data_IF_117300721922
#
_entry.id   IF_117300721922
#
_cell.length_a   1.000
_cell.length_b   1.000
_cell.length_c   1.000
_cell.angle_alpha   90.00
_cell.angle_beta   90.00
_cell.angle_gamma   90.00
#
_symmetry.space_group_name_H-M   'P 1'
#
loop_
_entity.id
_entity.type
_entity.pdbx_description
1 polymer ?
#
# COMPACT_ATOMS: atom_id res chain seq x y z
N UNK A 1 26.12 -6.58 3.02
CA UNK A 1 25.31 -6.05 3.42
C UNK A 1 23.76 -6.96 3.54
N UNK A 2 23.84 -7.16 5.04
CA UNK A 2 22.10 -8.06 4.96
C UNK A 2 20.95 -7.81 4.37
N UNK A 3 20.15 -8.67 3.38
CA UNK A 3 19.47 -7.90 3.19
C UNK A 3 18.27 -8.19 3.86
N UNK A 4 17.50 -6.87 4.27
CA UNK A 4 16.54 -6.95 5.13
C UNK A 4 15.46 -7.65 4.83
N UNK A 5 15.39 -8.45 5.63
CA UNK A 5 13.87 -9.34 5.51
C UNK A 5 12.90 -8.81 6.02
N UNK A 6 12.02 -8.69 4.99
CA UNK A 6 10.91 -7.42 5.39
C UNK A 6 9.75 -8.74 5.72
N UNK A 7 9.36 -8.37 7.05
CA UNK A 7 8.30 -9.04 7.33
C UNK A 7 7.00 -8.38 6.73
N UNK A 8 6.61 -8.92 5.69
CA UNK A 8 5.25 -8.76 5.50
C UNK A 8 4.54 -8.87 6.19
N UNK A 9 3.47 -8.39 6.75
CA UNK A 9 2.47 -8.72 7.81
C UNK A 9 1.30 -8.40 6.91
N UNK A 10 0.28 -9.72 7.05
CA UNK A 10 -0.71 -9.69 6.63
C UNK A 10 -1.72 -9.07 7.59
N UNK A 11 -2.43 -8.11 7.20
CA UNK A 11 -3.58 -7.73 8.19
C UNK A 11 -4.59 -8.82 7.89
N UNK A 12 -5.97 -8.96 8.73
CA UNK A 12 -6.65 -9.44 8.83
C UNK A 12 -8.08 -9.84 7.10
N UNK A 13 -7.24 -8.74 6.12
CA UNK A 13 -7.70 -8.72 4.71
C UNK A 13 -7.19 -8.75 3.76
N UNK A 14 -7.15 -9.89 3.32
CA UNK A 14 -6.72 -10.90 1.53
C UNK A 14 -8.34 -11.06 1.51
N UNK A 15 -9.19 -10.12 1.50
CA UNK A 15 -10.55 -10.04 1.27
C UNK A 15 -10.84 -10.62 -0.24
N UNK A 16 -11.58 -11.18 -0.63
CA UNK A 16 -12.49 -11.82 -2.27
C UNK A 16 -13.59 -10.86 -2.48
N UNK A 17 -13.45 -10.28 -4.16
CA UNK A 17 -13.62 -8.93 -4.53
C UNK A 17 -14.98 -8.57 -3.83
N UNK A 18 -14.49 -7.02 -3.26
CA UNK A 18 -15.72 -6.29 -2.76
C UNK A 18 -16.27 -5.62 -3.91
N UNK A 19 -17.52 -4.98 -4.27
CA UNK A 19 -18.04 -3.99 -4.44
C UNK A 19 -16.70 -2.68 -4.85
N UNK A 20 -16.67 -1.78 -5.78
CA UNK A 20 -15.42 -0.56 -5.52
C UNK A 20 -15.48 0.03 -4.31
N UNK A 21 -16.97 0.79 -3.82
CA UNK A 21 -17.42 1.56 -3.19
C UNK A 21 -16.81 1.00 -1.14
N UNK A 22 -17.44 -0.27 -1.90
CA UNK A 22 -17.22 -1.07 0.32
C UNK A 22 -15.53 -0.87 0.60
N UNK A 23 -14.70 -1.51 -0.98
CA UNK A 23 -13.58 -1.83 -0.72
C UNK A 23 -12.95 -0.05 -0.48
N UNK A 24 -12.98 1.02 -0.86
CA UNK A 24 -12.66 1.60 -0.69
C UNK A 24 -12.91 2.74 0.86
N UNK A 25 -14.25 2.35 1.40
CA UNK A 25 -14.66 3.00 2.56
C UNK A 25 -13.95 1.95 3.54
N UNK A 26 -14.07 0.65 3.46
CA UNK A 26 -13.06 -0.15 4.38
C UNK A 26 -11.90 0.11 4.22
N UNK A 27 -11.06 -0.09 3.26
CA UNK A 27 -9.49 0.19 3.21
C UNK A 27 -9.15 1.52 3.84
N UNK A 28 -10.00 2.74 3.41
CA UNK A 28 -10.17 4.30 4.10
C UNK A 28 -10.11 3.89 5.76
N UNK A 29 -10.86 3.42 6.17
CA UNK A 29 -11.20 2.95 7.90
C UNK A 29 -9.33 2.20 8.18
N UNK A 30 -9.18 0.70 7.22
CA UNK A 30 -8.04 0.27 8.17
C UNK A 30 -6.88 1.22 8.03
N UNK A 31 -6.82 1.60 6.92
CA UNK A 31 -5.65 2.31 7.08
C UNK A 31 -5.51 3.68 7.74
N UNK A 32 -6.74 4.57 7.93
CA UNK A 32 -6.89 5.45 9.19
C UNK A 32 -6.43 4.30 10.30
N UNK A 33 -6.78 3.50 10.89
CA UNK A 33 -6.44 2.50 12.33
C UNK A 33 -4.88 2.13 12.15
N UNK A 34 -4.47 1.61 11.26
CA UNK A 34 -3.08 1.03 10.98
C UNK A 34 -2.10 2.47 11.54
N UNK A 35 -2.14 3.92 10.65
CA UNK A 35 -1.42 4.99 10.45
C UNK A 35 -1.54 6.28 11.72
N UNK A 36 -2.48 5.78 12.72
CA UNK A 36 -2.88 6.32 14.00
C UNK A 36 -1.24 7.00 14.79
N UNK A 37 -1.65 8.04 14.66
CA UNK A 37 -0.25 8.47 15.83
C UNK A 37 0.17 8.32 16.58
N UNK A 38 -1.14 7.92 17.89
CA UNK A 38 -0.86 6.80 19.10
C UNK A 38 -0.14 5.84 18.59
N UNK A 39 0.32 5.44 17.72
CA UNK A 39 0.59 3.94 17.54
C UNK A 39 2.39 4.06 16.75
N UNK A 40 3.11 5.38 16.66
CA UNK A 40 4.25 5.61 16.76
C UNK A 40 4.41 5.25 15.24
N UNK A 41 3.68 5.67 14.23
CA UNK A 41 3.57 5.83 12.98
C UNK A 41 4.00 7.09 12.68
N UNK A 42 5.19 7.24 11.91
CA UNK A 42 5.72 8.72 11.67
C UNK A 42 5.34 8.99 10.23
N UNK A 43 5.99 7.97 9.19
CA UNK A 43 5.49 8.09 7.96
C UNK A 43 4.90 6.72 7.27
N UNK A 44 4.69 6.98 6.31
CA UNK A 44 3.52 5.79 5.63
C UNK A 44 3.39 6.18 4.27
N UNK A 45 3.06 5.29 2.84
CA UNK A 45 2.99 5.03 1.48
C UNK A 45 1.97 4.05 1.37
N UNK A 46 0.80 4.28 0.25
CA UNK A 46 -0.07 3.83 0.21
C UNK A 46 0.51 3.40 -1.64
N UNK A 47 0.50 1.92 -1.74
CA UNK A 47 0.77 2.04 -2.95
C UNK A 47 0.31 0.77 -3.44
N UNK A 48 0.33 0.23 -4.83
CA UNK A 48 -0.17 -0.81 -5.45
C UNK A 48 1.26 -1.94 -6.01
N UNK A 49 0.99 -3.32 -6.20
CA UNK A 49 2.08 -4.30 -6.55
C UNK A 49 0.90 -5.15 -7.80
N UNK A 50 1.92 -6.10 -8.13
CA UNK A 50 0.80 -6.76 -9.13
C UNK A 50 2.14 -8.47 -8.96
N UNK A 51 1.29 -9.11 -8.93
CA UNK A 51 2.39 -10.43 -8.89
C UNK A 51 1.31 -11.54 -8.29
N UNK A 52 2.38 -12.91 -8.37
CA UNK A 52 1.22 -14.59 -7.89
C UNK A 52 1.25 -13.93 -6.40
N UNK A 53 1.77 -13.00 -5.56
CA UNK A 53 1.72 -13.27 -4.36
C UNK A 53 2.08 -12.08 -3.59
N UNK A 54 1.74 -11.27 -2.58
CA UNK A 54 1.35 -10.43 -1.77
C UNK A 54 2.83 -9.62 -1.93
N UNK A 55 3.78 -10.43 -1.66
CA UNK A 55 5.17 -10.17 -1.19
C UNK A 55 5.70 -9.96 -2.33
N UNK A 56 5.53 -10.92 -3.59
CA UNK A 56 6.58 -10.51 -4.56
C UNK A 56 5.73 -9.55 -5.14
N UNK A 57 4.82 -9.33 -4.80
CA UNK A 57 4.06 -7.70 -5.23
C UNK A 57 4.65 -6.31 -5.25
N UNK A 58 4.89 -6.16 -3.35
CA UNK A 58 5.47 -5.37 -2.73
C UNK A 58 7.04 -5.30 -3.05
N UNK A 59 7.93 -6.43 -3.25
CA UNK A 59 9.10 -6.15 -3.44
C UNK A 59 9.60 -6.14 -4.33
N UNK A 60 8.31 -6.10 -5.64
CA UNK A 60 9.03 -5.85 -6.98
C UNK A 60 9.03 -4.45 -7.25
N UNK A 61 8.12 -3.61 -6.49
CA UNK A 61 8.15 -2.14 -5.98
C UNK A 61 8.40 -1.35 -5.18
N UNK A 62 8.91 -1.97 -4.21
CA UNK A 62 10.38 -1.55 -3.57
C UNK A 62 11.51 -0.79 -3.97
N UNK A 63 11.25 0.87 -4.24
CA UNK A 63 12.13 1.73 -5.41
C UNK A 63 13.01 2.53 -4.56
N UNK A 64 14.44 2.76 -5.05
CA UNK A 64 14.92 3.77 -3.82
C UNK A 64 14.68 4.96 -3.30
N UNK A 65 13.05 5.15 -3.35
CA UNK A 65 12.76 6.20 -2.75
C UNK A 65 12.14 5.89 -1.41
N UNK A 66 11.64 4.36 -1.48
CA UNK A 66 10.88 4.02 -0.27
C UNK A 66 12.11 3.40 0.53
N UNK A 67 13.01 3.16 0.20
CA UNK A 67 14.59 2.65 0.90
C UNK A 67 14.12 3.92 1.62
N UNK A 68 14.96 4.78 0.91
CA UNK A 68 15.30 6.39 1.88
C UNK A 68 14.37 6.61 2.60
N UNK A 69 13.06 6.63 2.55
CA UNK A 69 12.06 6.77 3.55
C UNK A 69 11.98 5.99 5.01
N UNK A 70 13.01 4.70 4.84
CA UNK A 70 13.09 3.76 5.78
C UNK A 70 12.18 3.51 6.53
N UNK A 71 11.29 2.84 5.44
CA UNK A 71 9.98 1.82 5.70
C UNK A 71 10.30 0.94 6.58
N UNK A 72 9.84 0.19 7.44
CA UNK A 72 10.27 -0.59 8.53
C UNK A 72 9.09 -2.12 8.55
N UNK A 73 7.82 -1.45 7.91
CA UNK A 73 6.72 -2.68 7.34
C UNK A 73 5.99 -2.47 7.02
N UNK A 74 5.75 -3.80 5.78
CA UNK A 74 4.92 -3.24 4.57
C UNK A 74 3.56 -4.17 5.46
N UNK A 75 2.37 -3.95 4.31
CA UNK A 75 1.01 -4.42 4.72
C UNK A 75 0.28 -4.86 3.33
N UNK A 76 -0.06 -5.67 3.40
CA UNK A 76 -1.06 -5.99 2.07
C UNK A 76 -2.62 -6.02 2.43
N UNK A 77 -2.95 -5.38 1.69
CA UNK A 77 -4.64 -4.98 2.44
C UNK A 77 -6.00 -5.37 1.59
N UNK A 78 -5.15 -5.37 0.41
CA UNK A 78 -6.55 -5.44 -0.44
C UNK A 78 -6.08 -6.26 -2.12
N UNK A 79 -6.76 -7.70 -2.43
CA UNK A 79 -6.28 -8.17 -3.80
C UNK A 79 -7.66 -8.17 -4.80
N UNK A 80 -7.07 -8.07 -6.28
CA UNK A 80 -7.97 -8.34 -6.93
C UNK A 80 -7.34 -8.51 -8.02
N UNK A 81 -8.22 -9.16 -9.29
CA UNK A 81 -7.59 -9.98 -10.26
C UNK A 81 -7.94 -8.88 -11.69
N UNK A 82 -8.55 -7.36 -11.23
CA UNK A 82 -8.65 -6.36 -11.70
C UNK A 82 -8.21 -5.20 -11.74
N UNK A 83 -6.77 -5.16 -12.73
CA UNK A 83 -6.17 -3.90 -12.19
C UNK A 83 -6.59 -2.63 -12.68
N UNK A 84 -7.68 -2.31 -13.00
CA UNK A 84 -8.63 -1.26 -12.91
C UNK A 84 -8.78 -0.83 -11.69
N UNK A 85 -9.65 -1.45 -11.17
CA UNK A 85 -10.46 -1.36 -9.60
C UNK A 85 -9.49 -1.14 -7.98
N UNK A 86 -8.18 -1.83 -8.70
CA UNK A 86 -6.36 -1.33 -7.69
C UNK A 86 -6.61 -0.28 -8.09
N UNK A 87 -5.97 0.50 -9.29
CA UNK A 87 -5.75 1.22 -9.89
C UNK A 87 -6.37 2.76 -9.93
N UNK A 88 -7.99 2.26 -9.37
CA UNK A 88 -8.99 3.51 -8.61
C UNK A 88 -9.07 3.48 -7.67
N UNK A 89 -8.80 2.50 -6.77
CA UNK A 89 -8.85 2.72 -5.56
C UNK A 89 -7.54 3.29 -4.71
N UNK A 90 -6.02 3.08 -5.40
CA UNK A 90 -4.84 3.65 -5.08
C UNK A 90 -5.19 5.26 -5.23
N UNK A 91 -5.47 5.68 -6.34
CA UNK A 91 -5.68 6.97 -6.60
C UNK A 91 -6.37 7.63 -5.55
N UNK A 92 -7.93 7.04 -5.20
CA UNK A 92 -8.58 7.72 -4.45
C UNK A 92 -8.27 7.58 -2.90
N UNK A 93 -7.36 6.58 -2.42
CA UNK A 93 -6.83 6.86 -1.14
C UNK A 93 -5.73 7.62 -1.20
N UNK A 94 -4.77 7.54 -1.90
CA UNK A 94 -3.78 8.54 -2.07
C UNK A 94 -4.46 9.98 -1.97
N UNK A 95 -5.20 10.31 -2.88
CA UNK A 95 -5.54 12.06 -2.48
C UNK A 95 -6.06 12.10 -1.20
N UNK A 96 -7.03 10.98 -0.90
CA UNK A 96 -7.80 11.30 0.15
C UNK A 96 -6.31 11.56 1.75
N UNK A 97 -5.30 10.73 1.77
CA UNK A 97 -4.66 10.75 2.56
C UNK A 97 -3.57 11.81 2.63
N UNK A 98 -3.03 12.41 1.30
CA UNK A 98 -2.38 13.19 0.87
C UNK A 98 -2.82 14.19 1.53
N UNK A 99 -4.25 14.59 1.68
CA UNK A 99 -5.20 15.69 2.11
C UNK A 99 -4.95 16.18 3.33
N UNK A 100 -5.55 14.89 3.60
CA UNK A 100 -5.52 14.21 5.34
C UNK A 100 -4.42 14.90 6.44
N UNK A 101 -3.46 13.87 5.96
CA UNK A 101 -1.75 14.09 6.58
C UNK A 101 -0.83 13.95 5.56
N UNK A 102 -0.31 15.87 5.13
CA UNK A 102 0.33 15.76 4.35
C UNK A 102 1.68 15.59 4.85
N UNK A 103 2.02 15.84 5.98
CA UNK A 103 3.26 15.72 6.51
C UNK A 103 3.97 14.15 6.80
N UNK A 104 2.69 13.15 6.98
CA UNK A 104 3.00 11.78 7.26
C UNK A 104 2.99 11.38 5.80
N UNK A 105 2.11 11.08 5.21
CA UNK A 105 1.89 10.56 3.94
C UNK A 105 2.96 10.47 2.78
N UNK A 106 3.54 10.00 2.57
CA UNK A 106 4.83 10.16 1.91
C UNK A 106 4.79 9.99 0.50
N UNK A 107 3.45 9.53 -0.35
CA UNK A 107 3.04 9.52 -1.60
C UNK A 107 3.11 11.10 -2.31
N UNK A 108 3.80 10.99 -3.70
CA UNK A 108 3.90 12.17 -4.90
C UNK A 108 2.67 11.79 -5.71
N UNK A 109 2.03 12.93 -5.63
CA UNK A 109 0.89 13.24 -6.25
C UNK A 109 1.06 12.90 -7.73
N UNK A 110 2.29 12.09 -8.64
CA UNK A 110 2.16 11.72 -9.51
C UNK A 110 3.24 10.26 -9.71
N UNK A 111 2.52 9.56 -9.08
CA UNK A 111 3.02 8.36 -8.62
C UNK A 111 2.88 6.81 -9.88
N UNK A 112 3.77 7.29 -11.04
CA UNK A 112 3.78 6.41 -12.18
C UNK A 112 5.41 5.59 -12.21
N UNK A 113 4.75 4.44 -10.96
CA UNK A 113 5.54 3.35 -10.98
C UNK A 113 4.56 2.25 -11.82
N UNK A 114 6.00 1.75 -12.96
CA UNK A 114 5.68 1.10 -13.93
C UNK A 114 4.39 -0.27 -14.28
N UNK A 115 3.71 -0.13 -15.22
CA UNK A 115 3.04 -0.95 -15.62
C UNK A 115 3.35 -2.88 -16.00
N UNK A 116 3.68 -3.65 -15.26
CA UNK A 116 3.46 -4.83 -15.81
C UNK A 116 1.91 -5.58 -15.61
N UNK A 117 0.92 -5.41 -16.80
CA UNK A 117 -0.58 -6.10 -16.96
C UNK A 117 -0.60 -7.00 -16.85
N UNK A 118 0.37 -8.02 -17.01
CA UNK A 118 0.08 -9.53 -17.10
C UNK A 118 0.36 -10.63 -16.11
N UNK A 119 0.23 -9.90 -15.15
CA UNK A 119 0.41 -10.74 -13.24
C UNK A 119 -1.67 -10.57 -12.99
N UNK A 120 -1.59 -12.25 -12.21
CA UNK A 120 -2.51 -12.78 -12.02
C UNK A 120 -3.38 -12.03 -11.02
N UNK A 121 -3.13 -11.09 -10.20
CA UNK A 121 -3.46 -10.71 -8.88
C UNK A 121 -2.67 -9.44 -8.88
N UNK A 122 -3.41 -7.80 -8.49
CA UNK A 122 -2.84 -7.01 -7.90
C UNK A 122 -3.68 -6.90 -6.56
N UNK A 123 -2.33 -5.81 -6.08
CA UNK A 123 -2.55 -5.78 -4.39
C UNK A 123 -2.51 -3.90 -4.49
N UNK A 124 -3.31 -3.66 -3.10
CA UNK A 124 -2.96 -2.37 -2.88
C UNK A 124 -2.07 -2.99 -1.63
N UNK A 125 -1.37 -2.17 -0.99
CA UNK A 125 -0.30 -2.28 0.36
C UNK A 125 -0.14 -0.51 0.82
N UNK A 126 0.50 -0.91 2.29
CA UNK A 126 0.77 -0.38 3.01
C UNK A 126 1.98 -0.46 3.69
N UNK A 127 3.41 0.50 3.28
CA UNK A 127 4.11 0.66 3.82
C UNK A 127 4.60 1.86 4.92
N UNK A 128 5.10 1.43 6.07
CA UNK A 128 4.93 2.56 7.27
C UNK A 128 6.51 2.13 7.52
N UNK A 129 6.48 3.29 8.61
CA UNK A 129 7.99 4.11 9.48
C UNK A 129 7.50 4.29 10.81
N UNK A 130 8.12 3.11 11.67
CA UNK A 130 7.22 3.21 12.87
C UNK A 130 8.70 3.70 13.74
N UNK A 131 8.28 4.20 14.78
CA UNK A 131 9.88 4.39 16.03
C UNK A 131 9.32 4.37 17.39
#
# INVERSE_FOLDING_TARGET
MAAGTFEVQFGEFLAEELPYAEALAHLTRSIAAIVREDRGVTAYYIGKGSGTNPIQAIEKRYDLKKRMAEFTEDWALYSSPCARTIKGLEAELNDYFMKRDPKRCTNEGKGSAGAPSAQPRHYIYLALRRH
#
